data_IF_888062310309
#
_entry.id   IF_888062310309
#
_cell.length_a   1.000
_cell.length_b   1.000
_cell.length_c   1.000
_cell.angle_alpha   90.00
_cell.angle_beta   90.00
_cell.angle_gamma   90.00
#
_symmetry.space_group_name_H-M   'P 1'
#
loop_
_entity.id
_entity.type
_entity.pdbx_description
1 polymer ?
#
# COMPACT_ATOMS: atom_id res chain seq x y z
N UNK A 1 52.38 15.04 41.57
CA UNK A 1 52.06 15.73 42.45
C UNK A 1 50.88 16.86 41.85
N UNK A 2 49.61 16.82 42.46
CA UNK A 2 48.63 17.99 42.21
C UNK A 2 47.60 18.03 40.89
N UNK A 3 46.59 17.15 41.23
CA UNK A 3 45.49 17.45 42.15
C UNK A 3 44.70 18.93 42.00
N UNK A 4 43.21 18.47 41.72
CA UNK A 4 42.18 19.62 41.39
C UNK A 4 41.14 19.31 40.18
N UNK A 5 39.83 18.25 40.09
CA UNK A 5 39.26 18.38 41.20
C UNK A 5 38.39 19.44 41.54
N UNK A 6 36.80 19.68 40.17
CA UNK A 6 35.88 19.71 39.84
C UNK A 6 34.87 20.77 41.02
N UNK A 7 34.23 21.68 40.45
CA UNK A 7 32.88 21.18 40.02
C UNK A 7 31.81 21.81 38.65
N UNK A 8 30.86 21.52 38.42
CA UNK A 8 29.74 22.25 37.64
C UNK A 8 28.14 22.16 38.32
N UNK A 9 27.68 23.22 38.71
CA UNK A 9 26.01 23.46 39.05
C UNK A 9 25.45 24.32 38.64
N UNK A 10 24.54 24.20 38.01
CA UNK A 10 23.13 24.89 38.15
C UNK A 10 22.95 26.49 37.56
N UNK A 11 21.51 26.58 37.40
CA UNK A 11 20.42 25.65 37.17
C UNK A 11 19.08 26.44 35.79
N UNK A 12 18.19 25.64 35.73
CA UNK A 12 16.97 25.94 34.44
C UNK A 12 15.71 25.04 34.68
N UNK A 13 14.69 25.25 35.93
CA UNK A 13 13.60 24.49 35.89
C UNK A 13 12.45 25.68 35.67
N UNK A 14 11.57 24.99 35.25
CA UNK A 14 10.77 25.56 34.66
C UNK A 14 9.27 24.44 34.95
N UNK A 15 8.71 24.60 36.14
CA UNK A 15 7.77 23.96 36.15
C UNK A 15 6.37 24.43 36.28
N UNK A 16 5.75 23.63 35.30
CA UNK A 16 4.12 24.65 35.41
C UNK A 16 2.99 24.07 36.59
N UNK A 17 2.19 24.28 36.55
CA UNK A 17 1.23 25.05 37.46
C UNK A 17 0.47 23.66 38.45
N UNK A 18 0.22 24.00 39.31
CA UNK A 18 -0.76 23.24 40.24
C UNK A 18 -2.22 24.00 40.00
N UNK A 19 -2.96 22.95 40.02
CA UNK A 19 -4.76 23.07 39.97
C UNK A 19 -5.46 21.82 40.35
N UNK A 20 -5.95 21.44 42.08
CA UNK A 20 -6.78 21.16 42.02
C UNK A 20 -7.22 19.45 41.61
N UNK A 21 -7.30 18.88 42.83
CA UNK A 21 -7.99 17.72 43.56
C UNK A 21 -9.93 18.41 44.69
N UNK A 22 -10.91 17.40 44.47
CA UNK A 22 -11.05 15.93 44.52
C UNK A 22 -12.66 15.60 44.69
N UNK A 23 -12.76 14.23 44.53
CA UNK A 23 -13.96 13.74 44.32
C UNK A 23 -15.23 13.83 45.47
N UNK A 24 -16.47 14.05 45.37
CA UNK A 24 -17.44 12.84 46.11
C UNK A 24 -18.95 13.46 46.35
N UNK A 25 -19.57 12.51 45.74
CA UNK A 25 -20.95 11.39 45.49
C UNK A 25 -22.25 12.47 45.72
N UNK A 26 -23.53 11.76 45.59
CA UNK A 26 -24.31 11.18 46.62
C UNK A 26 -25.16 10.96 45.69
N UNK A 27 -26.05 9.23 45.88
CA UNK A 27 -27.01 8.36 45.36
C UNK A 27 -28.28 8.49 44.98
N UNK A 28 -28.81 7.32 44.20
CA UNK A 28 -29.64 6.70 44.51
C UNK A 28 -31.51 7.24 44.18
N UNK A 29 -32.25 6.85 43.48
CA UNK A 29 -33.32 6.30 43.73
C UNK A 29 -34.55 5.64 42.28
N UNK A 30 -34.56 4.56 42.07
CA UNK A 30 -35.76 4.03 41.98
C UNK A 30 -36.29 3.79 40.35
N UNK A 31 -35.77 2.72 39.56
CA UNK A 31 -36.99 1.85 38.50
C UNK A 31 -37.89 1.37 38.89
N UNK A 32 -39.29 0.52 38.76
CA UNK A 32 -39.33 0.18 37.73
C UNK A 32 -40.61 0.01 36.86
N UNK A 33 -40.65 -0.73 35.57
CA UNK A 33 -41.23 -1.43 35.03
C UNK A 33 -42.50 -0.95 34.00
N UNK A 34 -42.19 -2.23 32.61
CA UNK A 34 -43.46 -1.96 31.81
C UNK A 34 -44.09 -3.18 32.64
N UNK A 35 -45.28 -3.95 31.81
CA UNK A 35 -45.75 -4.47 30.62
C UNK A 35 -47.00 -4.03 30.42
N UNK A 36 -47.24 -4.19 29.10
CA UNK A 36 -48.89 -4.55 28.29
C UNK A 36 -48.60 -4.37 27.06
N UNK A 37 -48.43 -5.53 26.05
CA UNK A 37 -48.67 -5.91 25.02
C UNK A 37 -50.43 -5.48 24.95
N UNK A 38 -51.05 -4.79 24.57
CA UNK A 38 -52.42 -5.29 23.30
C UNK A 38 -52.41 -5.79 21.95
N UNK A 39 -52.68 -6.99 21.86
CA UNK A 39 -52.56 -7.71 20.59
C UNK A 39 -54.39 -6.96 20.22
N UNK A 40 -54.59 -6.10 19.59
CA UNK A 40 -55.48 -5.56 18.68
C UNK A 40 -56.05 -6.12 17.11
N UNK A 41 -56.50 -7.63 17.48
CA UNK A 41 -56.41 -8.17 16.15
C UNK A 41 -58.14 -7.66 15.65
N UNK A 42 -57.67 -7.42 14.03
CA UNK A 42 -58.80 -7.64 13.05
C UNK A 42 -60.40 -7.31 13.62
N UNK A 43 -60.77 -6.07 13.06
CA UNK A 43 -62.23 -6.04 13.02
C UNK A 43 -62.38 -6.08 11.22
N UNK A 44 -63.26 -7.02 10.58
CA UNK A 44 -63.29 -7.22 9.46
C UNK A 44 -64.63 -6.91 8.40
N UNK A 45 -65.06 -6.38 9.31
CA UNK A 45 -66.81 -5.80 9.19
C UNK A 45 -66.88 -4.44 8.81
N UNK A 46 -65.94 -3.36 8.47
CA UNK A 46 -65.81 -2.43 7.08
C UNK A 46 -65.76 -2.29 6.31
N UNK A 47 -65.72 -3.75 5.67
CA UNK A 47 -65.37 -3.68 4.25
C UNK A 47 -66.48 -3.49 3.51
N UNK A 48 -67.53 -2.63 3.11
CA UNK A 48 -68.57 -2.81 2.11
C UNK A 48 -69.12 -1.34 2.04
N UNK A 49 -68.09 -0.42 2.14
CA UNK A 49 -69.15 1.41 1.92
C UNK A 49 -68.05 2.24 2.12
N UNK A 50 -66.96 2.34 0.69
CA UNK A 50 -66.61 3.64 -0.40
C UNK A 50 -65.98 3.04 -1.34
N UNK A 51 -66.24 2.49 -2.47
CA UNK A 51 -66.04 2.39 -3.46
C UNK A 51 -66.17 4.08 -4.13
N UNK A 52 -65.59 4.92 -4.58
CA UNK A 52 -65.22 5.98 -5.66
C UNK A 52 -64.38 7.16 -4.47
N UNK A 53 -62.99 6.94 -4.97
CA UNK A 53 -62.34 8.36 -5.08
C UNK A 53 -61.10 7.82 -4.79
N UNK A 54 -60.12 7.34 -5.84
CA UNK A 54 -58.75 7.53 -6.34
C UNK A 54 -58.68 7.27 -7.40
N UNK A 55 -58.52 8.42 -8.40
CA UNK A 55 -58.53 7.83 -9.84
C UNK A 55 -57.10 8.76 -10.58
N UNK A 56 -56.87 9.84 -9.71
CA UNK A 56 -55.38 10.29 -10.42
C UNK A 56 -54.00 10.46 -9.54
N UNK A 57 -53.97 9.88 -8.45
CA UNK A 57 -52.38 9.76 -7.82
C UNK A 57 -52.02 8.79 -7.80
N UNK A 58 -52.39 7.57 -8.46
CA UNK A 58 -51.34 6.19 -8.40
C UNK A 58 -50.65 6.24 -9.80
N UNK A 59 -50.96 6.69 -10.94
CA UNK A 59 -50.25 6.68 -11.90
C UNK A 59 -48.41 7.29 -12.03
N UNK A 60 -48.39 8.28 -11.33
CA UNK A 60 -47.19 8.65 -10.96
C UNK A 60 -46.07 8.06 -10.21
N UNK A 61 -46.93 7.19 -8.96
CA UNK A 61 -45.98 6.37 -8.31
C UNK A 61 -45.51 5.61 -8.57
N UNK A 62 -46.86 4.71 -9.50
CA UNK A 62 -46.40 3.16 -10.39
C UNK A 62 -45.83 3.61 -11.22
N UNK A 63 -45.03 5.02 -12.10
CA UNK A 63 -44.55 5.25 -13.19
C UNK A 63 -42.71 5.21 -12.67
N UNK A 64 -42.81 6.28 -11.06
CA UNK A 64 -41.33 5.93 -10.76
C UNK A 64 -41.27 4.83 -10.09
N UNK A 65 -41.68 3.80 -9.48
CA UNK A 65 -41.38 2.86 -9.34
C UNK A 65 -41.50 1.31 -10.35
N UNK A 66 -42.01 1.67 -11.30
CA UNK A 66 -42.06 0.58 -12.51
C UNK A 66 -40.42 1.64 -13.39
N UNK A 67 -39.97 2.39 -13.17
CA UNK A 67 -38.91 2.93 -14.09
C UNK A 67 -37.59 2.62 -13.63
N UNK A 68 -37.63 2.53 -11.56
CA UNK A 68 -36.67 2.08 -11.61
C UNK A 68 -36.94 0.75 -10.99
N UNK A 69 -37.57 -0.47 -11.24
CA UNK A 69 -37.62 -1.95 -11.72
C UNK A 69 -37.33 -2.55 -12.76
N UNK A 70 -37.39 -1.37 -14.14
CA UNK A 70 -36.62 -1.53 -15.53
C UNK A 70 -35.39 -1.02 -15.33
N UNK A 71 -34.55 -0.44 -14.47
CA UNK A 71 -33.59 0.14 -14.49
C UNK A 71 -32.56 -1.32 -13.32
N UNK A 72 -33.29 -1.80 -13.06
CA UNK A 72 -32.57 -2.70 -12.19
C UNK A 72 -32.82 -4.27 -12.57
N UNK A 73 -33.84 -4.13 -13.40
CA UNK A 73 -33.87 -5.85 -14.40
C UNK A 73 -33.10 -5.67 -15.59
N UNK A 74 -32.35 -4.64 -15.70
CA UNK A 74 -31.02 -5.13 -16.89
C UNK A 74 -30.16 -5.89 -16.50
N UNK A 75 -30.78 -6.91 -15.68
CA UNK A 75 -30.27 -8.59 -15.75
C UNK A 75 -30.69 -8.71 -16.68
N UNK A 76 -29.94 -8.71 -18.24
CA UNK A 76 -30.26 -9.86 -19.18
C UNK A 76 -29.67 -10.99 -18.32
N UNK A 77 -30.86 -11.88 -18.57
CA UNK A 77 -30.25 -13.35 -17.72
C UNK A 77 -28.85 -13.76 -18.33
N UNK A 78 -27.63 -13.25 -17.06
CA UNK A 78 -26.43 -13.31 -17.27
C UNK A 78 -26.28 -14.75 -17.70
N UNK A 79 -25.94 -15.05 -19.03
CA UNK A 79 -25.49 -16.63 -18.67
C UNK A 79 -24.46 -16.91 -17.70
N UNK A 80 -24.79 -17.82 -17.03
CA UNK A 80 -24.11 -17.51 -15.50
C UNK A 80 -22.79 -18.17 -15.95
N UNK A 81 -22.10 -17.19 -15.12
CA UNK A 81 -20.76 -16.86 -15.33
C UNK A 81 -19.96 -17.96 -15.48
N UNK A 82 -19.62 -18.38 -16.85
CA UNK A 82 -19.28 -19.59 -16.91
C UNK A 82 -17.84 -19.68 -16.10
N UNK A 83 -17.59 -20.91 -15.61
CA UNK A 83 -16.53 -20.23 -14.56
C UNK A 83 -15.12 -20.42 -15.14
N UNK A 84 -15.45 -20.96 -16.72
CA UNK A 84 -14.46 -20.52 -17.68
C UNK A 84 -14.12 -19.17 -18.04
N UNK A 85 -15.10 -18.37 -17.79
CA UNK A 85 -14.74 -17.05 -18.26
C UNK A 85 -13.97 -16.05 -17.46
N UNK A 86 -14.18 -16.34 -16.18
CA UNK A 86 -13.70 -15.21 -14.72
C UNK A 86 -12.04 -16.17 -14.89
N UNK A 87 -11.65 -17.41 -15.43
CA UNK A 87 -10.37 -18.03 -15.72
C UNK A 87 -9.60 -17.61 -16.66
N UNK A 88 -9.88 -17.52 -17.39
CA UNK A 88 -9.60 -16.85 -19.28
C UNK A 88 -9.67 -15.69 -19.19
N UNK A 89 -9.52 -14.44 -18.22
CA UNK A 89 -9.13 -13.84 -18.04
C UNK A 89 -7.63 -13.32 -17.56
N UNK A 90 -7.64 -14.48 -16.93
CA UNK A 90 -5.75 -14.61 -16.37
C UNK A 90 -5.00 -15.24 -16.85
N UNK A 91 -4.84 -14.90 -18.12
CA UNK A 91 -3.97 -15.81 -19.63
C UNK A 91 -2.66 -16.36 -18.30
N UNK A 92 -1.85 -17.14 -19.24
CA UNK A 92 -0.83 -17.98 -18.12
C UNK A 92 0.29 -16.82 -17.86
N UNK A 93 0.07 -16.59 -16.31
CA UNK A 93 1.31 -16.09 -15.68
C UNK A 93 2.66 -16.73 -15.71
N UNK A 94 3.35 -16.08 -16.46
CA UNK A 94 4.98 -16.49 -16.63
C UNK A 94 5.27 -16.84 -14.24
N UNK A 95 5.19 -17.88 -14.05
CA UNK A 95 5.55 -18.41 -12.54
C UNK A 95 6.41 -19.27 -12.55
N UNK A 96 7.39 -19.50 -13.74
CA UNK A 96 8.44 -20.22 -13.49
C UNK A 96 9.44 -19.35 -12.41
N UNK A 97 10.31 -19.88 -11.71
CA UNK A 97 11.12 -19.22 -10.76
C UNK A 97 12.53 -18.41 -11.53
N UNK A 98 12.69 -17.09 -11.19
CA UNK A 98 13.64 -16.31 -12.51
C UNK A 98 14.97 -16.55 -11.23
N UNK A 99 16.01 -16.90 -12.03
CA UNK A 99 17.52 -17.47 -11.26
C UNK A 99 17.96 -15.83 -10.62
N UNK A 100 18.29 -16.11 -9.32
CA UNK A 100 19.39 -15.16 -8.73
C UNK A 100 20.00 -15.55 -7.69
N UNK A 101 21.19 -15.08 -7.50
CA UNK A 101 22.19 -15.40 -6.42
C UNK A 101 21.19 -14.71 -5.12
N UNK A 102 22.20 -15.14 -4.17
CA UNK A 102 21.58 -14.67 -2.79
C UNK A 102 22.88 -14.56 -2.08
N UNK A 103 23.84 -13.62 -2.32
CA UNK A 103 25.22 -13.59 -1.10
C UNK A 103 24.24 -13.45 0.13
N UNK A 104 24.82 -13.75 1.21
CA UNK A 104 25.40 -13.24 2.81
C UNK A 104 25.14 -11.42 2.70
N UNK A 105 24.18 -11.53 3.24
CA UNK A 105 24.31 -10.30 3.89
C UNK A 105 24.60 -9.64 5.19
N UNK A 106 25.38 -8.65 5.87
CA UNK A 106 25.59 -8.32 7.43
C UNK A 106 24.14 -8.05 7.54
N UNK A 107 23.90 -8.27 9.02
CA UNK A 107 22.51 -8.35 9.96
C UNK A 107 21.84 -7.01 9.44
N UNK A 108 22.71 -5.61 8.86
CA UNK A 108 21.83 -4.53 9.51
C UNK A 108 21.21 -4.54 7.22
N UNK A 109 22.26 -4.57 6.84
CA UNK A 109 21.12 -4.58 5.62
C UNK A 109 20.24 -5.82 5.17
N UNK A 110 20.51 -6.84 5.83
CA UNK A 110 19.95 -7.81 6.13
C UNK A 110 18.50 -7.92 6.29
N UNK A 111 18.09 -6.65 7.19
CA UNK A 111 17.08 -6.54 8.12
C UNK A 111 16.30 -5.12 7.15
N UNK A 112 16.95 -4.37 6.45
CA UNK A 112 16.45 -3.61 5.36
C UNK A 112 16.00 -3.78 4.42
N UNK A 113 16.81 -4.89 3.82
CA UNK A 113 16.25 -5.51 2.26
C UNK A 113 15.00 -6.02 2.81
N UNK A 114 14.77 -6.73 4.15
CA UNK A 114 13.33 -7.79 4.58
C UNK A 114 12.27 -6.73 4.61
N UNK A 115 12.61 -5.33 4.87
CA UNK A 115 11.92 -4.54 5.07
C UNK A 115 11.16 -3.46 3.79
N UNK A 116 12.19 -3.46 2.91
CA UNK A 116 12.28 -3.25 1.51
C UNK A 116 10.81 -4.39 0.80
N UNK A 117 11.57 -5.66 0.63
CA UNK A 117 10.78 -6.47 0.11
C UNK A 117 9.78 -6.82 0.66
N UNK A 118 9.47 -5.87 1.92
CA UNK A 118 7.87 -6.47 2.35
C UNK A 118 6.91 -5.05 1.88
N UNK A 119 7.63 -4.12 1.26
CA UNK A 119 7.25 -2.83 1.06
C UNK A 119 7.31 -2.94 -1.15
N UNK A 120 7.51 -3.72 -1.38
CA UNK A 120 7.91 -3.64 -3.07
C UNK A 120 6.07 -4.19 -3.19
N UNK A 121 6.25 -3.42 -4.33
CA UNK A 121 4.22 -3.97 -5.07
C UNK A 121 4.37 -5.23 -5.94
N UNK A 122 3.09 -5.89 -6.02
CA UNK A 122 2.70 -6.97 -6.48
C UNK A 122 3.03 -6.67 -7.95
N UNK A 123 3.05 -5.90 -8.18
CA UNK A 123 3.54 -5.29 -10.01
C UNK A 123 4.21 -4.11 -10.26
N UNK A 124 5.13 -4.16 -10.69
CA UNK A 124 6.01 -3.47 -11.22
C UNK A 124 5.03 -2.89 -12.65
N UNK A 125 4.41 -1.69 -12.62
CA UNK A 125 3.58 -0.98 -14.00
C UNK A 125 2.52 -2.37 -14.33
N UNK A 126 2.76 -3.00 -15.51
CA UNK A 126 1.66 -3.83 -16.13
C UNK A 126 3.20 -5.66 -15.52
N UNK A 127 3.82 -5.40 -14.92
CA UNK A 127 4.54 -6.76 -14.87
C UNK A 127 4.23 -7.25 -13.21
N UNK A 128 3.50 -8.88 -13.28
CA UNK A 128 3.51 -9.05 -12.01
C UNK A 128 4.99 -9.57 -11.61
N UNK A 129 4.69 -9.87 -10.14
CA UNK A 129 5.76 -10.55 -9.58
C UNK A 129 5.85 -12.18 -9.88
N UNK A 130 7.20 -12.31 -9.84
CA UNK A 130 7.31 -13.98 -9.99
C UNK A 130 8.25 -14.30 -8.47
N UNK A 131 8.43 -15.76 -8.54
CA UNK A 131 9.12 -16.27 -7.63
C UNK A 131 10.76 -15.97 -8.01
N UNK A 132 11.42 -16.16 -7.02
CA UNK A 132 13.13 -16.18 -7.42
C UNK A 132 13.40 -17.39 -7.10
N UNK A 133 14.59 -17.85 -7.77
CA UNK A 133 15.39 -19.32 -7.11
C UNK A 133 16.17 -19.16 -5.40
N UNK A 134 16.53 -17.89 -4.92
CA UNK A 134 17.31 -17.96 -3.89
C UNK A 134 17.27 -16.28 -3.43
N UNK A 135 17.14 -16.16 -2.10
CA UNK A 135 17.16 -15.35 -0.94
C UNK A 135 15.81 -13.88 -1.19
N UNK A 136 14.72 -14.83 -1.08
CA UNK A 136 13.17 -13.99 -1.92
C UNK A 136 13.38 -13.11 -0.45
N UNK A 137 13.78 -12.57 0.41
CA UNK A 137 14.33 -11.35 1.74
C UNK A 137 15.25 -10.61 1.20
N UNK A 138 15.48 -11.01 0.20
CA UNK A 138 16.72 -9.60 -0.67
C UNK A 138 16.30 -9.34 -2.18
N UNK A 139 15.91 -10.56 -2.52
CA UNK A 139 15.47 -10.46 -3.92
C UNK A 139 14.12 -10.50 -4.74
N UNK A 140 13.50 -9.86 -5.40
CA UNK A 140 12.25 -9.78 -6.46
C UNK A 140 12.85 -9.73 -7.88
N UNK A 141 11.58 -10.16 -8.63
CA UNK A 141 11.93 -10.42 -10.15
C UNK A 141 10.21 -10.23 -10.78
N UNK A 142 9.95 -9.58 -11.74
CA UNK A 142 8.62 -9.65 -11.98
C UNK A 142 9.11 -9.53 -13.69
N UNK A 143 7.55 -10.10 -14.74
CA UNK A 143 7.65 -9.83 -15.45
C UNK A 143 8.30 -11.04 -16.66
N UNK A 144 7.90 -11.39 -18.18
CA UNK A 144 8.56 -11.98 -18.24
C UNK A 144 8.96 -11.27 -19.79
N UNK A 145 10.84 -11.12 -20.30
CA UNK A 145 12.01 -11.34 -19.56
C UNK A 145 11.77 -10.62 -17.93
N UNK A 146 12.48 -11.20 -17.03
CA UNK A 146 12.11 -10.63 -16.17
C UNK A 146 12.74 -9.37 -15.81
N UNK A 147 12.40 -8.10 -15.20
CA UNK A 147 12.94 -7.26 -14.43
C UNK A 147 13.20 -7.85 -13.16
N UNK A 148 14.65 -7.64 -12.74
CA UNK A 148 14.66 -8.30 -11.22
C UNK A 148 15.91 -6.93 -10.34
N UNK A 149 15.27 -7.30 -9.01
CA UNK A 149 15.41 -6.47 -7.87
C UNK A 149 16.45 -7.04 -6.71
N UNK A 150 17.52 -6.44 -6.56
CA UNK A 150 18.24 -7.25 -5.68
C UNK A 150 18.89 -5.87 -4.61
N UNK A 151 18.69 -6.41 -3.29
CA UNK A 151 19.19 -5.22 -2.25
C UNK A 151 20.13 -5.94 -1.42
N UNK A 152 20.77 -4.88 -1.42
CA UNK A 152 22.03 -5.15 -0.35
C UNK A 152 23.48 -5.13 -1.21
N UNK A 153 23.30 -5.27 -2.06
CA UNK A 153 24.35 -5.01 -3.58
C UNK A 153 25.43 -4.17 -3.06
N UNK A 154 27.04 -4.80 -3.01
CA UNK A 154 27.73 -3.75 -3.35
C UNK A 154 27.93 -2.20 -3.70
N UNK A 155 27.90 -1.07 -3.15
CA UNK A 155 27.69 0.07 -3.42
C UNK A 155 28.40 0.33 -5.27
N UNK A 156 28.20 0.69 -6.19
CA UNK A 156 29.17 0.65 -7.63
C UNK A 156 29.90 2.27 -7.48
N UNK A 157 31.34 1.72 -8.12
CA UNK A 157 32.22 2.91 -8.04
C UNK A 157 31.67 2.99 -9.34
N UNK A 158 31.43 4.82 -9.54
CA UNK A 158 30.89 5.74 -10.02
C UNK A 158 31.83 6.81 -10.71
N UNK A 159 32.42 6.88 -11.74
CA UNK A 159 33.35 7.53 -12.90
C UNK A 159 32.60 9.15 -12.80
N UNK A 160 33.47 10.13 -12.18
CA UNK A 160 33.11 11.44 -11.74
C UNK A 160 32.51 12.08 -13.28
N UNK A 161 32.74 11.42 -14.54
CA UNK A 161 31.88 11.48 -15.78
C UNK A 161 30.52 10.61 -15.73
N UNK A 162 30.09 9.99 -14.94
CA UNK A 162 28.62 9.67 -15.05
C UNK A 162 27.80 10.30 -14.28
N UNK A 163 26.79 10.54 -15.50
CA UNK A 163 25.11 11.08 -14.58
C UNK A 163 24.48 10.11 -13.72
N UNK A 164 24.09 10.98 -12.50
CA UNK A 164 23.17 10.18 -11.77
C UNK A 164 21.61 10.66 -11.99
N UNK A 165 20.96 9.52 -11.69
CA UNK A 165 19.41 10.43 -12.09
C UNK A 165 18.52 10.39 -10.61
N UNK A 166 17.47 11.51 -10.35
CA UNK A 166 16.85 11.25 -9.61
C UNK A 166 15.35 10.88 -9.56
N UNK A 167 14.80 9.69 -9.33
CA UNK A 167 13.58 9.55 -9.97
C UNK A 167 12.75 8.99 -7.90
N UNK A 168 11.63 9.56 -7.88
CA UNK A 168 11.06 9.24 -6.11
C UNK A 168 11.98 9.78 -5.17
N UNK A 169 12.78 10.51 -5.27
CA UNK A 169 14.20 11.30 -4.50
C UNK A 169 15.03 10.36 -4.21
N UNK A 170 15.22 9.18 -4.86
CA UNK A 170 16.09 7.85 -4.84
C UNK A 170 17.03 8.00 -6.00
N UNK A 171 18.25 8.35 -5.72
CA UNK A 171 19.43 8.76 -6.70
C UNK A 171 19.42 7.30 -7.40
N UNK A 172 19.59 7.37 -9.05
CA UNK A 172 20.01 6.03 -9.32
C UNK A 172 21.18 6.56 -10.51
N UNK A 173 22.32 5.67 -10.65
CA UNK A 173 23.49 5.63 -11.37
C UNK A 173 22.68 4.34 -12.42
N UNK A 174 22.84 4.21 -13.83
CA UNK A 174 22.60 3.62 -14.43
C UNK A 174 23.60 3.29 -15.81
N UNK A 175 24.28 2.09 -15.58
CA UNK A 175 24.87 1.52 -16.28
C UNK A 175 23.98 0.73 -17.81
N UNK A 176 24.62 0.66 -18.81
CA UNK A 176 24.46 0.49 -20.25
C UNK A 176 24.93 -0.96 -20.24
N UNK A 177 24.19 -1.70 -20.83
CA UNK A 177 24.95 -3.27 -21.08
C UNK A 177 24.37 -3.75 -22.59
N UNK A 178 24.31 -5.00 -23.34
CA UNK A 178 24.06 -5.22 -24.63
C UNK A 178 22.47 -5.43 -24.55
N UNK A 179 21.82 -6.22 -23.35
CA UNK A 179 20.64 -6.52 -23.22
C UNK A 179 20.00 -6.25 -21.81
N UNK A 180 20.84 -5.37 -21.40
CA UNK A 180 19.67 -5.28 -20.02
C UNK A 180 20.50 -3.66 -19.42
N UNK A 181 19.61 -2.65 -18.75
CA UNK A 181 20.30 -1.56 -18.13
C UNK A 181 20.23 -1.66 -16.63
N UNK A 182 21.32 -2.10 -15.90
CA UNK A 182 21.39 -2.09 -14.33
C UNK A 182 21.03 -0.60 -14.08
N UNK A 183 20.33 -0.05 -12.97
CA UNK A 183 19.86 0.73 -12.51
C UNK A 183 20.50 0.52 -10.97
N UNK A 184 21.28 1.48 -10.17
CA UNK A 184 21.79 0.92 -8.79
C UNK A 184 21.71 2.40 -8.11
N UNK A 185 20.70 2.35 -6.33
CA UNK A 185 20.82 3.38 -5.89
C UNK A 185 22.11 3.70 -5.46
N UNK A 186 22.53 4.88 -4.89
CA UNK A 186 24.02 5.40 -5.06
C UNK A 186 23.72 5.88 -3.43
N UNK A 187 22.38 6.53 -2.87
CA UNK A 187 22.16 7.60 -1.85
C UNK A 187 21.90 6.78 -0.55
N UNK A 188 21.96 5.06 -0.46
CA UNK A 188 21.30 3.89 0.58
C UNK A 188 21.63 3.39 1.47
N UNK A 189 21.65 3.51 2.47
CA UNK A 189 22.60 2.73 3.50
C UNK A 189 22.47 1.17 3.12
N UNK A 190 22.07 0.48 2.53
CA UNK A 190 21.60 -0.46 1.32
C UNK A 190 21.79 0.17 0.01
N UNK A 191 22.29 -0.40 -0.96
CA UNK A 191 22.30 -0.34 -2.34
C UNK A 191 21.57 -1.01 -2.70
N UNK A 192 20.49 -0.68 -3.43
CA UNK A 192 19.73 -1.68 -4.34
C UNK A 192 19.95 -1.57 -5.74
N UNK A 193 19.83 -2.69 -6.52
CA UNK A 193 19.79 -3.06 -7.99
C UNK A 193 19.31 -3.29 -8.79
N UNK A 194 18.50 -2.37 -9.72
CA UNK A 194 17.66 -3.13 -10.49
C UNK A 194 18.30 -3.64 -12.01
N UNK A 195 17.76 -4.93 -12.54
CA UNK A 195 18.11 -4.92 -13.81
C UNK A 195 17.22 -4.60 -14.55
N UNK A 196 17.02 -4.03 -15.63
CA UNK A 196 15.82 -4.01 -16.88
C UNK A 196 16.51 -4.20 -18.32
N UNK A 197 15.66 -5.42 -18.70
CA UNK A 197 15.66 -5.85 -19.95
C UNK A 197 15.82 -5.00 -20.95
N UNK A 198 16.21 -4.84 -21.97
CA UNK A 198 16.27 -3.46 -23.33
C UNK A 198 15.12 -3.24 -23.15
N UNK A 199 14.15 -4.55 -23.79
CA UNK A 199 12.76 -4.61 -24.00
C UNK A 199 11.41 -3.31 -23.32
N UNK A 200 12.22 -3.29 -22.33
CA UNK A 200 11.44 -2.36 -21.40
C UNK A 200 12.49 -1.22 -21.84
N UNK A 201 11.66 0.11 -22.65
CA UNK A 201 12.20 0.90 -23.06
C UNK A 201 12.21 2.27 -21.39
N UNK A 202 12.65 3.24 -21.76
CA UNK A 202 12.96 3.79 -20.43
C UNK A 202 12.95 3.51 -19.56
N UNK A 203 14.49 2.61 -19.06
CA UNK A 203 14.65 2.09 -17.90
C UNK A 203 14.59 2.53 -16.35
N UNK A 204 14.80 4.54 -16.48
CA UNK A 204 14.00 4.80 -15.06
C UNK A 204 12.75 5.28 -14.77
N UNK A 205 11.49 4.88 -16.02
CA UNK A 205 10.63 5.05 -15.29
C UNK A 205 10.34 3.49 -14.40
N UNK A 206 10.34 2.91 -15.00
CA UNK A 206 10.75 1.18 -14.47
C UNK A 206 10.83 1.12 -12.95
N UNK A 207 11.89 2.15 -12.50
CA UNK A 207 12.22 1.95 -10.74
C UNK A 207 11.36 3.54 -10.09
N UNK A 208 10.36 4.24 -10.68
CA UNK A 208 9.37 4.98 -9.93
C UNK A 208 8.83 3.92 -9.07
N UNK A 209 7.89 3.42 -9.29
CA UNK A 209 7.24 2.07 -7.94
C UNK A 209 8.31 1.76 -6.90
N UNK A 210 9.43 1.57 -7.58
CA UNK A 210 10.65 0.42 -6.26
C UNK A 210 10.91 1.85 -5.59
N UNK A 211 11.26 2.92 -6.54
CA UNK A 211 11.78 3.90 -5.18
C UNK A 211 10.57 4.86 -4.31
N UNK A 212 9.64 4.48 -4.60
CA UNK A 212 8.55 4.74 -3.22
C UNK A 212 8.75 4.00 -2.33
N UNK A 213 9.22 2.23 -2.20
CA UNK A 213 9.34 1.68 -1.20
C UNK A 213 10.78 1.79 -1.10
N UNK A 214 11.77 2.31 -1.42
CA UNK A 214 13.00 2.43 -0.99
C UNK A 214 13.02 3.75 -0.08
N UNK A 215 12.20 4.72 -0.47
CA UNK A 215 12.14 5.77 0.22
C UNK A 215 11.31 5.57 1.76
N UNK A 216 10.65 4.71 1.54
CA UNK A 216 9.66 3.95 2.59
C UNK A 216 10.20 2.79 3.62
N UNK A 217 11.37 2.27 3.36
CA UNK A 217 11.91 1.06 3.84
C UNK A 217 13.40 1.73 3.95
N UNK A 218 14.43 2.20 3.13
CA UNK A 218 16.13 2.31 3.96
C UNK A 218 16.24 3.83 3.30
N UNK A 219 17.02 3.97 4.57
CA UNK A 219 17.42 5.53 5.24
C UNK A 219 18.38 6.05 4.04
N UNK A 220 18.57 7.63 4.02
CA UNK A 220 19.66 7.63 2.95
C UNK A 220 20.83 7.78 3.79
N UNK A 221 22.36 7.35 3.12
CA UNK A 221 23.41 7.16 3.81
C UNK A 221 24.30 7.70 2.71
N UNK A 222 25.61 8.30 3.66
CA UNK A 222 26.77 8.76 3.20
C UNK A 222 26.70 10.09 2.21
N UNK A 223 27.80 10.74 1.36
CA UNK A 223 27.22 11.56 0.96
C UNK A 223 26.54 11.65 -0.58
N UNK A 224 25.86 12.16 -0.72
CA UNK A 224 25.07 12.26 -1.95
C UNK A 224 25.73 12.74 -3.08
N UNK A 225 25.99 12.69 -3.99
CA UNK A 225 26.65 12.85 -5.60
C UNK A 225 26.50 13.97 -6.02
N UNK A 226 26.65 15.40 -6.46
CA UNK A 226 26.45 16.66 -6.97
C UNK A 226 24.48 16.41 -7.73
N UNK A 227 25.23 15.73 -8.81
CA UNK A 227 24.08 15.59 -9.63
C UNK A 227 22.59 14.47 -8.77
N UNK A 228 22.61 14.34 -7.58
CA UNK A 228 21.67 14.03 -6.58
C UNK A 228 21.07 15.06 -6.06
N UNK A 229 21.30 16.35 -5.86
CA UNK A 229 20.90 17.38 -5.30
C UNK A 229 20.02 18.20 -6.29
N UNK A 230 18.69 17.72 -6.44
CA UNK A 230 17.65 18.61 -6.87
C UNK A 230 16.87 19.64 -6.47
#
# INVERSE_FOLDING_TARGET
>A
MDDEKTPPTGPGKTTADTGATPDRATPTGAEPAAPAKRRGGWDRTTRNAALVAALVALPVTVAVAGFTFNSLSSDEPAATPSPSESVQALGPKATTPVQMAAEPLAERPATVCRALLAKLPSTVRELPQRPVTAGPEQNAAYGDPALTVSCGVPEPAIPATDTVWVVEQVCWHASEQSDVTVLTTVDREAAVRVTVPKRYEQPLQWVSPISEAIVASILTAGPVPSGCRG
#
